data_IF_753664932594
#
_entry.id   IF_753664932594
#
_cell.length_a   1.000
_cell.length_b   1.000
_cell.length_c   1.000
_cell.angle_alpha   90.00
_cell.angle_beta   90.00
_cell.angle_gamma   90.00
#
_symmetry.space_group_name_H-M   'P 1'
#
loop_
_entity.id
_entity.type
_entity.pdbx_description
1 polymer ?
#
# COMPACT_ATOMS: atom_id res chain seq x y z
N UNK A 1 9.54 -1.42 6.22
CA UNK A 1 9.27 -1.77 4.81
C UNK A 1 10.86 -2.19 3.94
N UNK A 2 11.84 -2.56 5.03
CA UNK A 2 13.26 -2.52 4.16
C UNK A 2 13.24 -3.94 3.21
N UNK A 3 12.71 -5.02 3.67
CA UNK A 3 12.86 -6.26 3.07
C UNK A 3 12.49 -5.87 1.37
N UNK A 4 11.14 -5.39 1.38
CA UNK A 4 11.04 -4.55 0.11
C UNK A 4 11.32 -3.70 -0.53
N UNK A 5 12.01 -2.51 0.28
CA UNK A 5 12.84 -1.94 -0.65
C UNK A 5 14.41 -2.46 -1.20
N UNK A 6 15.01 -3.51 -0.26
CA UNK A 6 15.97 -4.31 -0.48
C UNK A 6 16.13 -4.77 -1.74
N UNK A 7 14.72 -5.59 -2.37
CA UNK A 7 14.42 -6.02 -3.34
C UNK A 7 14.22 -4.95 -4.37
N UNK A 8 13.44 -4.17 -4.08
CA UNK A 8 13.54 -3.01 -5.11
C UNK A 8 14.35 -2.52 -5.36
N UNK A 9 15.38 -1.86 -5.01
CA UNK A 9 16.33 -1.62 -5.50
C UNK A 9 17.51 -2.06 -6.00
N UNK A 10 17.56 -3.82 -6.14
CA UNK A 10 18.30 -4.17 -6.36
C UNK A 10 17.54 -5.37 -7.93
N UNK A 11 16.18 -4.43 -7.86
CA UNK A 11 15.46 -5.23 -9.50
C UNK A 11 16.03 -4.86 -10.35
N UNK A 12 16.81 -5.37 -11.52
CA UNK A 12 16.86 -5.46 -12.92
C UNK A 12 15.82 -5.05 -13.74
N UNK A 13 14.40 -5.32 -13.41
CA UNK A 13 13.49 -5.32 -14.47
C UNK A 13 12.83 -3.85 -14.52
N UNK A 14 12.44 -3.41 -15.78
CA UNK A 14 11.98 -1.71 -16.08
C UNK A 14 10.18 -1.66 -14.77
N UNK A 15 9.36 -2.70 -14.89
CA UNK A 15 8.40 -2.70 -13.99
C UNK A 15 8.48 -3.35 -12.85
N UNK A 16 8.44 -2.92 -11.43
CA UNK A 16 8.13 -3.52 -10.08
C UNK A 16 7.33 -3.52 -9.15
N UNK A 17 6.61 -4.68 -9.10
CA UNK A 17 5.37 -4.70 -8.45
C UNK A 17 5.71 -5.35 -6.52
N UNK A 18 5.69 -4.00 -5.64
CA UNK A 18 6.00 -4.63 -4.38
C UNK A 18 4.53 -5.23 -4.08
N UNK A 19 4.30 -6.19 -3.48
CA UNK A 19 3.34 -6.81 -2.85
C UNK A 19 3.51 -7.70 -1.44
N UNK A 20 2.80 -8.83 -0.82
CA UNK A 20 2.97 -9.18 0.18
C UNK A 20 2.89 -10.92 -0.33
N UNK A 21 3.55 -11.45 0.59
CA UNK A 21 3.43 -12.91 0.36
C UNK A 21 1.84 -13.27 0.51
N UNK A 22 0.89 -12.74 1.05
CA UNK A 22 -0.04 -13.47 1.23
C UNK A 22 -1.03 -13.12 0.33
N UNK A 23 -1.29 -12.59 -0.59
CA UNK A 23 -1.55 -12.16 -1.75
C UNK A 23 -1.62 -12.67 -3.28
N UNK A 24 -3.24 -13.42 -3.62
CA UNK A 24 -3.52 -13.78 -4.80
C UNK A 24 -3.80 -12.84 -6.28
N UNK A 25 -3.16 -12.80 -7.07
CA UNK A 25 -3.69 -11.78 -8.40
C UNK A 25 -4.64 -12.44 -8.29
N UNK A 26 -5.40 -12.03 -9.71
CA UNK A 26 -7.00 -12.37 -10.37
C UNK A 26 -6.25 -12.82 -11.55
N UNK A 27 -6.63 -14.04 -12.47
CA UNK A 27 -5.98 -14.08 -13.80
C UNK A 27 -5.82 -12.98 -14.69
N UNK A 28 -7.41 -12.39 -14.72
CA UNK A 28 -7.47 -11.28 -15.44
C UNK A 28 -6.51 -9.97 -15.01
N UNK A 29 -5.85 -9.73 -13.65
CA UNK A 29 -4.56 -8.38 -13.11
C UNK A 29 -3.64 -9.27 -13.92
N UNK A 30 -3.16 -10.78 -13.79
CA UNK A 30 -1.94 -10.99 -14.01
C UNK A 30 -2.09 -11.08 -15.82
N UNK A 31 -3.24 -11.46 -16.31
CA UNK A 31 -3.18 -11.11 -18.21
C UNK A 31 -2.76 -9.68 -18.28
N UNK A 32 -3.39 -8.44 -17.79
CA UNK A 32 -3.08 -7.22 -18.03
C UNK A 32 -1.47 -6.49 -18.07
N UNK A 33 -0.77 -7.48 -17.68
CA UNK A 33 0.24 -7.09 -17.30
C UNK A 33 1.42 -7.86 -19.06
N UNK A 34 0.68 -8.31 -19.71
CA UNK A 34 0.97 -8.94 -20.87
C UNK A 34 0.51 -7.57 -22.17
N UNK A 35 0.07 -6.19 -22.00
CA UNK A 35 -0.07 -5.36 -22.25
C UNK A 35 1.19 -4.20 -22.07
N UNK A 36 1.50 -2.81 -22.77
CA UNK A 36 2.08 -1.97 -22.54
C UNK A 36 1.68 -1.39 -21.56
N UNK A 37 2.69 -0.84 -19.97
CA UNK A 37 2.42 -0.64 -19.05
C UNK A 37 2.95 0.88 -19.27
N UNK A 38 2.31 2.18 -18.83
CA UNK A 38 3.01 3.39 -18.83
C UNK A 38 4.07 3.85 -17.92
N UNK A 39 5.17 3.73 -18.45
CA UNK A 39 6.34 4.36 -17.92
C UNK A 39 6.64 5.09 -16.70
N UNK A 40 5.85 6.26 -16.53
CA UNK A 40 5.41 7.27 -15.69
C UNK A 40 3.90 6.75 -15.19
N UNK A 41 3.88 5.94 -14.78
CA UNK A 41 2.41 5.60 -13.89
C UNK A 41 2.95 4.52 -12.58
N UNK A 42 1.89 5.13 -11.68
CA UNK A 42 2.09 4.33 -10.47
C UNK A 42 0.15 3.35 -10.38
N UNK A 43 0.37 1.88 -11.08
CA UNK A 43 -0.46 1.61 -10.63
C UNK A 43 -1.23 0.75 -9.33
N UNK A 44 -2.17 0.55 -9.29
CA UNK A 44 -3.40 -0.01 -7.82
C UNK A 44 -4.27 -1.05 -8.44
N UNK A 45 -4.66 -1.66 -7.51
CA UNK A 45 -5.83 -2.06 -7.64
C UNK A 45 -6.58 -2.84 -6.66
N UNK A 46 -8.48 -3.18 -6.67
CA UNK A 46 -8.64 -3.29 -5.40
C UNK A 46 -8.51 -4.78 -4.58
N UNK A 47 -8.08 -4.71 -3.77
CA UNK A 47 -7.92 -5.56 -2.21
C UNK A 47 -9.60 -6.60 -2.30
N UNK A 48 -9.76 -7.34 -2.21
CA UNK A 48 -10.65 -7.95 -1.44
C UNK A 48 -9.50 -9.09 -0.61
N UNK A 49 -10.76 -9.13 0.84
CA UNK A 49 -10.25 -9.65 1.73
C UNK A 49 -10.89 -11.08 1.49
N UNK A 50 -10.32 -12.28 1.80
CA UNK A 50 -11.10 -13.49 1.64
C UNK A 50 -10.89 -14.45 2.55
N UNK A 51 -11.18 -15.15 3.33
CA UNK A 51 -10.95 -16.59 4.38
C UNK A 51 -11.25 -17.23 3.87
N UNK A 52 -9.57 -18.35 3.58
CA UNK A 52 -9.44 -19.66 3.67
C UNK A 52 -8.81 -20.40 4.42
N UNK A 53 -9.28 -21.51 4.65
CA UNK A 53 -9.32 -22.66 5.69
C UNK A 53 -7.28 -23.37 5.13
N UNK A 54 -6.34 -22.75 5.93
CA UNK A 54 -5.35 -22.95 5.42
C UNK A 54 -4.75 -24.16 6.49
N UNK A 55 -5.35 -24.83 7.03
CA UNK A 55 -5.47 -26.48 7.78
C UNK A 55 -5.79 -27.39 7.59
N UNK A 56 -6.92 -27.17 6.69
CA UNK A 56 -6.98 -28.63 5.79
C UNK A 56 -6.17 -29.23 5.10
N UNK A 57 -6.07 -30.55 4.70
CA UNK A 57 -4.96 -31.32 3.56
C UNK A 57 -5.80 -32.05 2.82
N UNK A 58 -5.91 -31.79 1.17
CA UNK A 58 -4.89 -30.88 1.09
C UNK A 58 -5.05 -29.47 0.77
N UNK A 59 -4.00 -28.28 1.39
CA UNK A 59 -4.58 -27.04 1.32
C UNK A 59 -4.93 -26.46 -0.02
N UNK A 60 -5.87 -25.63 0.13
CA UNK A 60 -6.73 -25.16 -1.13
C UNK A 60 -5.73 -24.31 -2.15
N UNK A 61 -5.90 -24.42 -3.54
CA UNK A 61 -5.74 -23.90 -4.45
C UNK A 61 -5.68 -22.58 -5.04
N UNK A 62 -4.97 -21.58 -5.08
CA UNK A 62 -4.84 -20.48 -5.36
C UNK A 62 -6.07 -20.01 -6.12
N UNK A 63 -6.98 -20.95 -7.17
CA UNK A 63 -8.01 -20.89 -7.67
C UNK A 63 -9.29 -21.17 -6.89
N UNK A 64 -9.21 -21.95 -5.82
CA UNK A 64 -10.25 -21.83 -5.13
C UNK A 64 -10.34 -21.03 -3.92
N UNK A 65 -9.10 -20.57 -3.49
CA UNK A 65 -8.98 -19.32 -2.70
C UNK A 65 -9.53 -18.11 -3.49
N UNK A 66 -9.26 -17.91 -4.72
CA UNK A 66 -9.47 -16.78 -5.23
C UNK A 66 -11.34 -16.67 -5.67
N UNK A 67 -12.11 -17.65 -5.52
CA UNK A 67 -13.23 -18.51 -6.13
C UNK A 67 -14.23 -17.83 -4.22
N UNK A 68 -13.70 -18.07 -3.38
CA UNK A 68 -14.59 -17.35 -2.07
C UNK A 68 -14.95 -16.32 -1.72
N UNK A 69 -16.28 -15.94 -1.51
CA UNK A 69 -16.80 -15.17 -1.13
C UNK A 69 -15.88 -13.48 -0.22
N UNK A 70 -15.60 -12.74 -0.83
CA UNK A 70 -14.66 -11.78 -0.13
C UNK A 70 -15.54 -11.49 1.58
N UNK A 71 -14.50 -10.93 2.54
CA UNK A 71 -15.49 -10.32 3.45
C UNK A 71 -15.28 -8.92 3.51
N UNK A 72 -14.47 -8.25 2.93
CA UNK A 72 -14.75 -6.62 2.37
C UNK A 72 -13.86 -6.30 1.53
N UNK A 73 -13.86 -5.32 0.93
CA UNK A 73 -13.27 -4.83 -0.60
C UNK A 73 -12.62 -3.37 0.32
N UNK A 74 -11.19 -3.41 -0.11
CA UNK A 74 -10.47 -1.83 -0.17
C UNK A 74 -10.43 -1.21 -1.57
N UNK A 75 -11.25 -0.27 -1.64
CA UNK A 75 -11.24 0.66 -3.34
C UNK A 75 -10.31 2.05 -2.62
N UNK A 76 -10.22 2.34 -3.62
CA UNK A 76 -9.34 3.84 -3.85
C UNK A 76 -10.61 4.87 -3.03
N UNK A 77 -11.90 4.85 -2.83
CA UNK A 77 -12.87 5.23 -2.16
C UNK A 77 -13.07 5.02 -0.96
N UNK A 78 -12.55 3.86 -0.16
CA UNK A 78 -13.18 3.33 1.34
C UNK A 78 -12.88 1.69 1.14
N UNK A 79 -12.92 1.61 2.27
CA UNK A 79 -13.33 -0.28 2.84
C UNK A 79 -14.78 -0.33 2.21
N UNK A 80 -15.60 -1.14 1.80
CA UNK A 80 -16.89 -1.81 1.52
C UNK A 80 -16.74 -3.09 1.80
N UNK A 81 -18.36 -3.11 2.32
CA UNK A 81 -19.04 -4.99 2.90
C UNK A 81 -19.69 -5.22 1.87
N UNK A 82 -19.83 -6.79 1.34
CA UNK A 82 -20.64 -7.10 0.98
C UNK A 82 -22.10 -7.61 1.36
N UNK A 83 -22.45 -7.24 2.98
CA UNK A 83 -23.67 -6.75 3.39
C UNK A 83 -24.26 -5.44 3.32
N UNK A 84 -23.25 -4.33 2.83
CA UNK A 84 -23.72 -3.10 2.81
C UNK A 84 -23.17 -2.40 4.35
N UNK A 85 -22.76 -2.89 5.36
CA UNK A 85 -22.61 -2.41 6.47
C UNK A 85 -21.53 -1.25 5.83
N UNK A 86 -21.78 0.01 6.88
CA UNK A 86 -20.18 1.37 6.94
C UNK A 86 -19.20 0.63 7.03
N UNK A 87 -18.08 1.41 6.61
CA UNK A 87 -16.99 1.63 7.31
C UNK A 87 -16.57 2.47 8.42
N UNK A 88 -15.97 2.40 9.33
CA UNK A 88 -16.14 3.06 10.88
C UNK A 88 -16.11 4.36 10.40
N UNK A 89 -17.15 5.30 10.84
CA UNK A 89 -17.11 6.70 10.87
C UNK A 89 -16.03 7.46 10.98
N UNK A 90 -15.32 7.55 11.95
CA UNK A 90 -14.23 7.83 11.95
C UNK A 90 -12.72 8.15 10.92
N UNK A 91 -12.90 6.83 10.10
CA UNK A 91 -11.95 7.22 8.99
C UNK A 91 -12.69 8.23 7.69
N UNK A 92 -13.81 7.93 7.65
CA UNK A 92 -14.46 9.54 6.42
C UNK A 92 -14.54 10.56 7.24
N UNK A 93 -15.31 10.71 8.64
CA UNK A 93 -14.83 11.90 9.08
C UNK A 93 -13.38 12.83 9.47
N UNK A 94 -12.42 11.62 9.29
CA UNK A 94 -10.65 12.01 9.46
C UNK A 94 -10.54 12.48 7.68
N UNK A 95 -10.64 11.94 7.15
CA UNK A 95 -10.49 11.97 5.28
C UNK A 95 -11.53 13.51 5.02
N UNK A 96 -12.73 13.37 5.36
CA UNK A 96 -13.41 14.79 5.16
C UNK A 96 -12.80 16.24 6.07
N UNK A 97 -12.32 16.21 7.01
CA UNK A 97 -11.65 17.35 7.56
C UNK A 97 -10.35 17.37 7.14
N UNK A 98 -9.46 16.47 6.84
CA UNK A 98 -8.20 17.15 6.41
C UNK A 98 -8.59 17.80 4.96
N UNK A 99 -9.59 16.73 4.08
CA UNK A 99 -9.93 17.56 2.51
C UNK A 99 -10.41 18.78 2.99
N UNK A 100 -10.45 19.35 4.17
CA UNK A 100 -11.73 21.21 4.12
C UNK A 100 -10.04 21.39 4.55
N UNK A 101 -9.73 21.25 5.25
CA UNK A 101 -8.23 21.87 6.21
C UNK A 101 -6.84 22.47 5.15
N UNK A 102 -7.14 20.90 3.68
CA UNK A 102 -5.84 21.23 3.05
C UNK A 102 -6.60 22.57 2.17
N UNK A 103 -7.88 22.35 1.53
CA UNK A 103 -7.93 23.14 0.20
C UNK A 103 -8.26 24.67 1.13
N UNK A 104 -8.77 24.88 2.58
CA UNK A 104 -8.45 25.89 3.63
C UNK A 104 -7.23 26.81 3.08
N UNK A 105 -6.17 26.15 3.04
CA UNK A 105 -4.31 26.39 3.55
C UNK A 105 -3.43 26.44 2.45
N UNK A 106 -3.94 25.94 1.20
CA UNK A 106 -3.01 25.43 0.02
C UNK A 106 -3.74 25.42 -1.12
N UNK A 107 -5.01 25.98 -1.32
CA UNK A 107 -5.72 26.48 -2.40
C UNK A 107 -5.51 25.25 -3.83
N UNK A 108 -6.01 24.20 -3.05
CA UNK A 108 -6.42 22.92 -3.86
C UNK A 108 -6.83 21.63 -3.08
N UNK A 109 -7.63 20.76 -4.19
CA UNK A 109 -7.56 19.50 -3.72
C UNK A 109 -6.80 18.53 -3.12
N UNK A 110 -6.75 17.72 -1.77
CA UNK A 110 -5.87 16.87 -1.81
C UNK A 110 -6.25 15.46 -2.40
N UNK A 111 -5.11 14.92 -3.49
CA UNK A 111 -5.04 14.14 -4.05
C UNK A 111 -5.89 13.19 -3.34
N UNK A 112 -6.85 12.52 -4.32
CA UNK A 112 -7.26 10.95 -4.11
C UNK A 112 -6.72 9.96 -4.42
N UNK A 113 -5.91 9.63 -3.41
CA UNK A 113 -4.91 8.64 -3.37
C UNK A 113 -5.39 7.32 -3.23
N UNK A 114 -5.32 5.87 -3.77
CA UNK A 114 -5.78 4.79 -2.88
C UNK A 114 -4.89 4.36 -1.59
N UNK A 115 -5.12 4.78 -0.88
CA UNK A 115 -4.50 4.70 0.73
C UNK A 115 -5.04 3.63 1.13
N UNK A 116 -5.87 3.07 1.15
CA UNK A 116 -6.85 1.64 1.58
C UNK A 116 -6.09 0.37 1.22
N UNK A 117 -5.47 -0.43 2.18
CA UNK A 117 -4.52 -1.49 1.94
C UNK A 117 -3.69 -0.90 0.70
N UNK A 118 -2.91 -0.18 0.76
CA UNK A 118 -2.35 0.21 -0.46
C UNK A 118 -0.86 -0.21 -0.45
N UNK A 119 -0.46 -1.24 0.93
CA UNK A 119 1.17 -1.98 0.48
C UNK A 119 1.03 -3.16 0.03
N UNK A 120 -0.22 -3.66 -0.63
CA UNK A 120 -0.61 -4.85 -0.67
C UNK A 120 -0.62 -5.05 -2.78
N UNK A 121 0.05 -4.04 -3.51
CA UNK A 121 -0.18 -3.75 -4.83
C UNK A 121 0.33 -2.81 -4.75
N UNK A 122 1.58 -2.55 -5.39
CA UNK A 122 2.28 -1.05 -5.44
C UNK A 122 3.01 -1.32 -7.29
N UNK A 123 2.94 -1.10 -8.10
CA UNK A 123 3.03 -1.44 -9.54
C UNK A 123 3.85 -0.37 -10.01
N UNK A 124 4.90 -0.10 -10.11
CA UNK A 124 5.19 1.46 -10.96
C UNK A 124 7.03 1.07 -11.59
N UNK A 125 7.70 1.90 -12.17
CA UNK A 125 8.76 1.57 -13.04
C UNK A 125 10.09 1.94 -11.72
N UNK A 126 11.07 1.07 -11.93
CA UNK A 126 12.26 0.87 -11.63
C UNK A 126 12.19 2.81 -11.39
N UNK A 127 12.43 3.68 -12.11
CA UNK A 127 13.01 4.73 -12.04
C UNK A 127 11.92 5.52 -11.49
N UNK A 128 10.63 5.38 -11.06
CA UNK A 128 9.99 5.67 -9.83
C UNK A 128 10.28 5.35 -8.68
N UNK A 129 10.39 4.02 -8.62
CA UNK A 129 10.84 3.60 -7.49
C UNK A 129 12.33 3.94 -6.40
N UNK A 130 13.21 4.49 -7.33
CA UNK A 130 14.71 4.88 -7.20
C UNK A 130 14.40 6.16 -7.03
N UNK A 131 13.32 7.33 -7.75
CA UNK A 131 13.00 8.94 -7.38
C UNK A 131 12.33 8.60 -5.85
N UNK A 132 11.65 8.38 -5.49
CA UNK A 132 10.83 7.87 -3.98
C UNK A 132 12.15 7.14 -3.54
N UNK A 133 13.23 6.71 -3.57
CA UNK A 133 14.37 5.73 -2.50
C UNK A 133 13.75 5.11 -1.79
N UNK A 134 12.72 3.76 -2.81
CA UNK A 134 11.44 2.89 -1.84
C UNK A 134 10.50 3.48 -1.05
N UNK A 135 10.12 2.61 -0.42
CA UNK A 135 9.24 3.13 0.69
C UNK A 135 9.95 3.61 2.19
N UNK A 136 9.30 4.25 2.79
CA UNK A 136 9.72 5.32 4.15
C UNK A 136 10.64 4.03 5.06
N UNK A 137 11.40 4.10 5.46
CA UNK A 137 12.58 2.59 6.36
C UNK A 137 12.47 3.08 8.11
N UNK A 138 11.55 4.17 8.01
CA UNK A 138 11.43 4.34 9.72
C UNK A 138 11.36 3.55 10.56
N UNK A 139 11.89 2.94 11.91
CA UNK A 139 11.83 2.21 12.51
C UNK A 139 10.45 1.98 13.81
N UNK A 140 9.59 1.53 12.96
CA UNK A 140 8.37 1.86 13.05
C UNK A 140 7.06 0.52 12.70
N UNK A 141 6.37 0.36 13.24
CA UNK A 141 5.24 -0.64 12.32
C UNK A 141 4.82 0.28 11.37
N UNK A 142 5.02 -1.04 10.48
CA UNK A 142 4.48 -0.12 8.76
C UNK A 142 3.10 0.13 8.57
N UNK A 143 2.71 0.71 9.52
CA UNK A 143 1.13 1.67 8.87
C UNK A 143 1.57 3.20 8.38
N UNK A 144 0.64 3.22 7.13
CA UNK A 144 0.82 4.18 6.56
C UNK A 144 2.21 4.74 5.48
N UNK A 145 3.05 4.23 5.90
CA UNK A 145 4.61 3.70 5.50
C UNK A 145 4.40 4.07 3.92
N UNK A 146 3.40 2.89 3.30
CA UNK A 146 3.12 2.51 1.97
C UNK A 146 2.06 3.79 1.52
N UNK A 147 1.21 4.54 2.61
CA UNK A 147 0.54 6.00 2.06
C UNK A 147 1.52 6.68 1.45
N UNK A 148 2.83 7.31 2.51
CA UNK A 148 3.52 8.16 1.94
C UNK A 148 3.96 7.67 0.28
N UNK A 149 4.41 6.36 0.04
CA UNK A 149 4.97 6.26 -1.22
C UNK A 149 4.50 6.81 -2.32
N UNK A 150 2.87 6.58 -2.09
CA UNK A 150 1.75 7.54 -3.15
C UNK A 150 1.62 8.78 -3.46
N UNK A 151 1.89 9.67 -1.67
CA UNK A 151 2.06 10.82 -1.99
C UNK A 151 3.69 11.33 -2.75
N UNK A 152 4.49 10.68 -2.54
CA UNK A 152 5.75 11.02 -3.39
C UNK A 152 5.75 11.07 -4.81
N UNK A 153 5.09 9.67 -5.22
CA UNK A 153 4.83 9.57 -6.62
C UNK A 153 3.93 11.11 -7.15
N UNK A 154 3.19 11.09 -6.37
CA UNK A 154 2.44 11.93 -6.77
C UNK A 154 2.36 13.32 -6.68
N UNK A 155 3.44 13.51 -5.97
CA UNK A 155 3.89 15.17 -5.68
C UNK A 155 5.46 14.83 -7.28
N UNK A 156 5.51 14.25 -7.32
CA UNK A 156 6.80 13.58 -8.66
C UNK A 156 5.98 13.91 -10.00
N UNK A 157 4.63 13.69 -9.96
CA UNK A 157 3.98 14.11 -11.37
C UNK A 157 3.59 12.74 -11.69
N UNK A 158 3.94 11.56 -11.25
CA UNK A 158 3.64 10.07 -11.87
C UNK A 158 2.13 10.36 -11.69
N UNK A 159 1.61 9.40 -12.81
CA UNK A 159 0.16 9.38 -13.19
C UNK A 159 -0.58 8.08 -12.07
N UNK A 160 -1.22 8.28 -11.32
CA UNK A 160 -2.06 7.47 -10.64
C UNK A 160 -3.11 6.73 -11.49
N UNK A 161 -2.48 5.63 -11.20
CA UNK A 161 -3.59 4.53 -11.86
C UNK A 161 -4.14 3.40 -11.25
N UNK A 162 -5.41 3.48 -11.22
CA UNK A 162 -6.43 2.60 -10.18
C UNK A 162 -7.18 1.38 -11.97
N UNK A 163 -6.66 -0.04 -11.40
CA UNK A 163 -7.04 -1.07 -12.75
C UNK A 163 -8.76 -1.56 -12.26
N UNK A 164 -9.41 -1.28 -13.07
CA UNK A 164 -10.73 -1.59 -12.71
C UNK A 164 -11.27 -2.99 -12.34
N UNK A 165 -12.09 -3.57 -12.09
CA UNK A 165 -12.62 -5.31 -11.44
C UNK A 165 -12.56 -5.59 -13.18
N UNK A 166 -12.55 -6.68 -13.34
CA UNK A 166 -12.04 -7.58 -12.87
C UNK A 166 -10.25 -7.90 -12.34
N UNK A 167 -9.78 -6.55 -12.47
CA UNK A 167 -8.30 -6.43 -12.38
C UNK A 167 -7.95 -6.43 -10.60
N UNK A 168 -8.07 -7.68 -9.47
CA UNK A 168 -8.09 -7.29 -8.41
C UNK A 168 -6.60 -8.21 -8.05
N UNK A 169 -6.82 -7.74 -6.32
CA UNK A 169 -6.21 -8.82 -5.47
C UNK A 169 -6.36 -9.35 -4.43
N UNK A 170 -6.61 -10.66 -4.38
CA UNK A 170 -7.22 -11.28 -3.35
C UNK A 170 -6.34 -11.47 -1.72
N UNK A 171 -6.25 -10.78 -0.93
CA UNK A 171 -5.94 -10.82 0.17
C UNK A 171 -6.32 -11.95 1.54
N UNK A 172 -5.55 -13.46 1.91
CA UNK A 172 -5.60 -13.93 2.34
C UNK A 172 -6.01 -13.69 4.29
N UNK A 173 -7.07 -13.35 4.18
CA UNK A 173 -7.00 -12.74 6.02
C UNK A 173 -6.49 -13.93 6.99
N UNK A 174 -5.86 -13.46 7.81
CA UNK A 174 -4.96 -14.07 9.05
C UNK A 174 -5.44 -14.13 10.28
N UNK A 175 -6.64 -13.42 10.55
CA UNK A 175 -7.06 -13.21 11.98
C UNK A 175 -6.85 -11.92 12.47
N UNK A 176 -8.26 -12.09 13.66
CA UNK A 176 -8.04 -10.31 14.16
C UNK A 176 -6.70 -10.23 14.78
N UNK A 177 -6.38 -9.11 14.31
CA UNK A 177 -5.24 -8.09 14.59
C UNK A 177 -3.53 -8.15 14.32
N UNK A 178 -3.54 -9.20 13.46
CA UNK A 178 -2.07 -10.05 13.03
C UNK A 178 -1.87 -8.77 11.82
N UNK A 179 -2.44 -8.23 11.11
CA UNK A 179 -2.77 -6.99 10.08
C UNK A 179 -3.59 -6.05 10.50
N UNK A 180 -3.99 -4.77 9.94
CA UNK A 180 -5.23 -3.66 9.99
C UNK A 180 -5.82 -4.32 9.17
N UNK A 181 -6.98 -4.44 9.85
CA UNK A 181 -8.57 -4.33 9.96
C UNK A 181 -9.39 -3.54 10.27
N UNK A 182 -10.31 -2.86 10.03
CA UNK A 182 -11.19 -1.86 10.18
C UNK A 182 -11.81 -2.52 11.55
N UNK A 183 -12.30 -3.88 11.86
CA UNK A 183 -12.43 -4.70 12.74
C UNK A 183 -10.99 -4.70 14.42
N UNK A 184 -9.99 -5.02 13.74
CA UNK A 184 -9.02 -5.25 14.71
C UNK A 184 -8.52 -4.16 14.71
N UNK A 185 -8.25 -3.06 14.62
CA UNK A 185 -7.78 -1.73 14.87
C UNK A 185 -7.74 -1.13 16.02
N UNK A 186 -8.71 -1.49 16.83
CA UNK A 186 -8.40 -1.10 18.37
C UNK A 186 -7.78 -2.08 18.64
N UNK A 187 -7.35 -3.62 18.48
CA UNK A 187 -6.81 -4.45 18.91
C UNK A 187 -5.40 -4.23 18.69
N UNK A 188 -5.07 -4.26 17.48
CA UNK A 188 -3.52 -3.60 16.96
C UNK A 188 -2.93 -3.11 17.71
N UNK A 189 -3.82 -1.48 17.60
CA UNK A 189 -2.79 -0.52 18.01
C UNK A 189 -2.77 -0.51 19.68
N UNK A 190 -3.81 -1.32 20.08
CA UNK A 190 -3.82 -1.08 21.65
C UNK A 190 -2.25 -2.20 22.24
N UNK A 191 -2.14 -3.12 20.97
CA UNK A 191 -1.04 -3.91 21.68
C UNK A 191 0.45 -3.09 21.46
N UNK A 192 0.26 -2.51 20.18
CA UNK A 192 1.43 -1.44 19.57
C UNK A 192 1.65 -0.57 20.62
N UNK A 193 0.71 0.82 21.35
CA UNK A 193 1.06 0.99 22.31
C UNK A 193 1.67 0.18 23.56
N UNK A 194 0.84 -0.77 24.13
CA UNK A 194 1.17 -1.88 24.83
C UNK A 194 2.96 -1.89 24.77
N UNK A 195 2.93 -2.43 23.86
CA UNK A 195 4.76 -2.72 23.55
C UNK A 195 5.45 -1.94 23.36
N UNK A 196 5.24 -0.55 23.21
CA UNK A 196 6.11 0.81 23.09
C UNK A 196 6.38 0.61 21.36
N UNK A 197 5.79 -0.15 20.70
CA UNK A 197 6.02 0.10 19.08
C UNK A 197 5.55 1.29 18.36
N UNK A 198 6.29 2.32 17.88
CA UNK A 198 5.76 3.10 17.23
C UNK A 198 5.31 2.92 15.85
N UNK A 199 4.08 3.77 15.39
CA UNK A 199 3.70 3.77 14.29
C UNK A 199 3.26 5.33 13.73
N UNK A 200 2.94 5.28 12.78
CA UNK A 200 2.78 6.98 12.10
C UNK A 200 0.97 6.78 12.22
N UNK A 201 0.78 7.47 13.05
CA UNK A 201 -0.49 8.17 13.53
C UNK A 201 -1.22 8.61 12.08
N UNK A 202 -2.42 8.70 11.67
CA UNK A 202 -2.78 9.31 10.95
C UNK A 202 -3.10 10.83 10.79
N UNK A 203 -3.16 11.63 11.95
CA UNK A 203 -2.20 12.84 11.57
C UNK A 203 -1.17 12.90 11.68
N UNK A 204 -0.03 12.00 11.92
CA UNK A 204 1.35 12.01 11.97
C UNK A 204 1.28 11.90 10.03
N UNK A 205 0.80 10.87 9.14
CA UNK A 205 0.61 11.25 7.58
C UNK A 205 0.11 11.65 7.36
N UNK A 206 -0.82 12.73 8.12
CA UNK A 206 -1.43 13.81 7.31
C UNK A 206 -0.09 15.34 7.44
N UNK A 207 0.59 15.52 8.16
CA UNK A 207 1.50 15.90 8.61
C UNK A 207 2.82 15.94 7.25
N UNK A 208 3.00 14.57 7.28
CA UNK A 208 4.19 14.18 6.72
C UNK A 208 3.84 14.72 4.80
N UNK A 209 2.51 14.17 4.73
CA UNK A 209 1.74 13.94 3.36
C UNK A 209 2.01 15.73 2.48
N UNK A 210 1.55 16.64 3.69
CA UNK A 210 1.59 18.39 3.52
C UNK A 210 2.92 18.63 3.23
N UNK A 211 3.67 18.22 4.05
CA UNK A 211 5.57 18.59 4.34
C UNK A 211 6.15 18.01 2.99
N UNK A 212 5.63 16.89 2.34
CA UNK A 212 5.91 16.48 0.87
C UNK A 212 5.37 17.34 0.12
N UNK A 213 4.08 17.74 0.10
CA UNK A 213 3.33 18.15 -0.95
C UNK A 213 3.43 19.87 -1.24
N UNK A 214 3.65 20.73 -0.30
CA UNK A 214 4.37 21.44 0.05
C UNK A 214 6.12 22.16 -0.43
N UNK A 215 7.00 21.28 -0.70
CA UNK A 215 7.70 21.08 -1.36
C UNK A 215 7.92 21.43 -3.42
N UNK A 216 6.42 21.13 -3.96
CA UNK A 216 6.09 21.17 -5.31
C UNK A 216 6.29 20.06 -5.73
N UNK A 217 6.39 20.62 -7.07
CA UNK A 217 6.57 19.26 -8.00
C UNK A 217 8.10 18.55 -8.15
N UNK A 218 8.28 17.44 -7.94
CA UNK A 218 9.49 16.44 -7.62
C UNK A 218 9.23 15.18 -6.95
N UNK A 219 10.56 14.13 -6.68
CA UNK A 219 10.15 13.62 -5.62
C UNK A 219 11.07 14.39 -4.91
N UNK A 220 11.06 13.67 -3.59
CA UNK A 220 10.78 14.45 -2.36
C UNK A 220 10.85 13.01 -1.16
N UNK A 221 12.31 12.48 -1.23
CA UNK A 221 12.22 10.74 -0.50
C UNK A 221 12.73 11.26 0.32
N UNK A 222 11.91 10.22 1.89
CA UNK A 222 12.09 10.29 3.65
C UNK A 222 13.25 9.54 3.77
N UNK A 223 13.70 8.57 2.49
CA UNK A 223 15.32 8.50 3.32
C UNK A 223 16.30 9.00 2.85
N UNK A 224 17.17 8.42 3.50
CA UNK A 224 18.99 9.44 3.33
C UNK A 224 19.09 8.83 2.48
N UNK A 225 19.60 9.62 1.05
CA UNK A 225 20.39 9.18 -0.19
C UNK A 225 20.47 8.06 -0.64
N UNK A 226 21.83 7.30 -0.69
CA UNK A 226 21.70 6.22 -1.20
C UNK A 226 21.34 4.64 0.14
N UNK A 227 21.63 5.09 1.03
CA UNK A 227 21.60 4.15 2.37
C UNK A 227 19.94 3.41 2.30
N UNK A 228 18.97 3.83 1.52
CA UNK A 228 17.80 2.59 1.53
C UNK A 228 17.62 1.94 0.94
N UNK A 229 17.17 0.46 1.50
CA UNK A 229 17.14 -0.77 0.96
C UNK A 229 18.23 -1.33 1.72
N UNK A 230 19.06 -1.41 2.64
CA UNK A 230 20.44 -1.82 2.73
C UNK A 230 21.64 -1.47 1.79
N UNK A 231 21.40 0.07 1.15
CA UNK A 231 22.19 0.28 -0.26
C UNK A 231 23.29 0.34 0.28
N UNK A 232 24.02 0.73 1.56
CA UNK A 232 25.66 0.61 1.97
C UNK A 232 25.77 -1.07 2.25
N UNK A 233 25.04 -1.99 2.18
CA UNK A 233 25.44 -3.79 3.07
C UNK A 233 25.88 -4.17 1.49
N UNK A 234 26.94 -5.20 1.38
CA UNK A 234 26.80 -6.52 0.17
C UNK A 234 25.68 -7.59 1.08
N UNK A 235 25.31 -7.77 0.23
CA UNK A 235 24.40 -9.05 -0.01
C UNK A 235 24.85 -10.31 -0.65
N UNK A 236 24.80 -11.40 -0.34
CA UNK A 236 24.90 -12.14 -1.05
C UNK A 236 23.91 -12.47 -2.05
N UNK A 237 24.13 -12.88 -3.26
CA UNK A 237 23.44 -13.10 -4.06
C UNK A 237 23.00 -15.00 -3.50
N UNK A 238 22.13 -15.19 -3.27
CA UNK A 238 21.56 -16.97 -3.34
C UNK A 238 20.83 -16.93 -5.06
N UNK A 239 21.98 -18.02 -5.08
CA UNK A 239 20.60 -18.56 -6.70
C UNK A 239 20.12 -20.01 -5.79
N UNK A 240 18.74 -19.94 -6.37
CA UNK A 240 17.58 -20.50 -5.60
C UNK A 240 18.00 -22.58 -5.73
#
# INVERSE_FOLDING_TARGET
MIAKNVGIRRSAAEFVLATNIDILLSDKLFASFAHDLKPDALYRVDRLDIEADLTRNPLPSPAECRALPWLRAHRQDGTHYPDGRREPWYARARSRFNRAVWNATHGGALPDLFTWGCGDFTLTTNKVWQGMHGYTEWPMYSFHLDSLALVMAYAAGVEMVTLAPPQVVHHLEHGAGSGWTPEGARRLFGRLDAAGVPYLSGSGYDRVAREILRKGRGFHPLNEGDKWGLGGEELPVVTP
#
